data_IF_993526687622
#
_entry.id   IF_993526687622
#
_cell.length_a   1.000
_cell.length_b   1.000
_cell.length_c   1.000
_cell.angle_alpha   90.00
_cell.angle_beta   90.00
_cell.angle_gamma   90.00
#
_symmetry.space_group_name_H-M   'P 1'
#
loop_
_entity.id
_entity.type
_entity.pdbx_description
1 polymer ?
#
# COMPACT_ATOMS: atom_id res chain seq x y z
N UNK A 1 64.61 -13.29 6.73
CA UNK A 1 63.06 -13.63 6.68
C UNK A 1 62.85 -12.71 7.94
N UNK A 2 61.34 -12.40 7.74
CA UNK A 2 60.26 -11.73 8.87
C UNK A 2 60.65 -10.59 9.73
N UNK A 3 60.55 -9.54 9.43
CA UNK A 3 59.20 -8.42 10.19
C UNK A 3 59.17 -8.14 11.24
N UNK A 4 59.43 -6.61 11.16
CA UNK A 4 59.27 -5.98 12.43
C UNK A 4 57.83 -5.13 12.22
N UNK A 5 57.44 -5.33 14.39
CA UNK A 5 56.04 -4.93 14.44
C UNK A 5 56.62 -3.21 15.47
N UNK A 6 56.06 -2.56 15.11
CA UNK A 6 57.01 -0.83 15.75
C UNK A 6 55.44 -0.56 16.22
N UNK A 7 55.14 -0.66 17.80
CA UNK A 7 54.40 0.44 18.68
C UNK A 7 54.70 1.38 18.90
N UNK A 8 53.57 2.34 18.78
CA UNK A 8 53.56 3.60 18.62
C UNK A 8 52.44 3.99 19.02
N UNK A 9 52.47 4.61 20.45
CA UNK A 9 51.40 5.49 20.93
C UNK A 9 49.96 5.97 20.94
N UNK A 10 49.41 6.19 22.48
CA UNK A 10 48.98 7.17 22.50
C UNK A 10 48.28 8.62 21.84
N UNK A 11 46.96 8.42 21.63
CA UNK A 11 46.12 9.63 21.61
C UNK A 11 46.44 11.39 21.41
N UNK A 12 45.55 11.69 20.69
CA UNK A 12 44.88 12.86 20.71
C UNK A 12 43.43 12.99 19.46
N UNK A 13 42.76 13.13 20.35
CA UNK A 13 41.80 14.20 19.72
C UNK A 13 40.86 13.52 17.92
N UNK A 14 39.51 14.42 18.26
CA UNK A 14 38.51 14.47 17.26
C UNK A 14 37.73 13.26 16.66
N UNK A 15 36.65 12.21 17.14
CA UNK A 15 35.36 12.52 17.06
C UNK A 15 35.20 12.99 16.15
N UNK A 16 34.90 11.95 14.81
CA UNK A 16 33.97 11.31 14.13
C UNK A 16 34.34 10.51 13.74
N UNK A 17 33.56 8.87 14.02
CA UNK A 17 33.65 7.56 13.08
C UNK A 17 32.56 7.79 12.20
N UNK A 18 32.76 7.89 10.41
CA UNK A 18 31.81 7.58 9.68
C UNK A 18 31.10 6.39 9.78
N UNK A 19 31.00 5.93 10.40
CA UNK A 19 29.90 4.39 10.37
C UNK A 19 28.43 4.46 10.43
N UNK A 20 27.73 5.57 9.94
CA UNK A 20 26.29 5.47 9.48
C UNK A 20 26.18 5.43 7.83
N UNK A 21 26.82 4.58 7.38
CA UNK A 21 26.25 4.64 6.20
C UNK A 21 25.72 2.72 5.74
N UNK A 22 25.48 2.41 6.82
CA UNK A 22 25.03 0.87 6.79
C UNK A 22 23.75 0.42 6.42
N UNK A 23 23.69 -0.04 4.94
CA UNK A 23 22.51 -0.37 3.79
C UNK A 23 21.60 -1.07 4.89
N UNK A 24 20.23 0.03 5.11
CA UNK A 24 18.91 -0.22 5.21
C UNK A 24 18.23 -1.45 4.40
N UNK A 25 18.82 -2.48 4.08
CA UNK A 25 18.36 -3.51 3.57
C UNK A 25 17.32 -4.21 4.87
N UNK A 26 16.04 -3.11 4.97
CA UNK A 26 14.96 -3.90 6.01
C UNK A 26 14.41 -5.11 4.95
N UNK A 27 14.67 -6.44 5.65
CA UNK A 27 13.85 -7.99 4.50
C UNK A 27 12.34 -7.04 4.90
N UNK A 28 11.71 -7.01 3.49
CA UNK A 28 10.46 -6.60 3.76
C UNK A 28 8.98 -8.12 4.73
N UNK A 29 9.76 -8.77 5.75
CA UNK A 29 8.58 -9.93 5.97
C UNK A 29 7.67 -9.70 7.11
N UNK A 30 8.23 -8.67 7.77
CA UNK A 30 7.77 -8.41 8.94
C UNK A 30 7.12 -6.93 9.54
N UNK A 31 6.71 -6.26 8.27
CA UNK A 31 6.09 -5.16 8.34
C UNK A 31 4.60 -5.40 7.24
N UNK A 32 3.68 -5.88 8.16
CA UNK A 32 2.22 -5.67 7.75
C UNK A 32 1.38 -4.20 7.11
N UNK A 33 1.37 -3.86 6.14
CA UNK A 33 1.29 -2.61 5.54
C UNK A 33 0.08 -2.42 5.03
N UNK A 34 -0.61 -1.99 5.90
CA UNK A 34 -1.88 -1.88 5.56
C UNK A 34 -2.36 -0.28 5.63
N UNK A 35 -2.35 0.86 4.62
CA UNK A 35 -2.18 2.07 4.09
C UNK A 35 -3.40 2.42 3.93
N UNK A 36 -4.11 3.59 4.02
CA UNK A 36 -5.16 3.94 3.02
C UNK A 36 -4.87 5.44 2.38
N UNK A 37 -5.15 5.88 1.66
CA UNK A 37 -4.74 7.01 1.13
C UNK A 37 -6.06 7.85 1.05
N UNK A 38 -6.39 9.30 1.63
CA UNK A 38 -7.62 9.99 1.38
C UNK A 38 -6.95 11.40 0.64
N UNK A 39 -7.68 11.49 -0.11
CA UNK A 39 -7.89 13.02 -0.16
C UNK A 39 -8.70 13.44 -1.16
N UNK A 40 -8.50 15.02 -1.57
CA UNK A 40 -9.42 15.26 -2.74
C UNK A 40 -9.01 14.62 -4.38
N UNK A 41 -10.02 14.67 -5.29
CA UNK A 41 -9.45 14.00 -6.55
C UNK A 41 -8.89 14.79 -7.21
N UNK A 42 -7.67 14.42 -8.07
CA UNK A 42 -6.96 15.24 -8.63
C UNK A 42 -5.51 16.11 -7.87
N UNK A 43 -5.23 15.17 -6.47
CA UNK A 43 -3.94 15.63 -5.92
C UNK A 43 -2.71 14.73 -5.65
N UNK A 44 -2.80 13.90 -6.81
CA UNK A 44 -2.37 12.87 -7.30
C UNK A 44 -1.81 11.70 -6.44
N UNK A 45 -2.89 11.42 -5.50
CA UNK A 45 -2.85 10.16 -4.73
C UNK A 45 -2.61 8.97 -4.97
N UNK A 46 -3.07 8.68 -6.32
CA UNK A 46 -3.01 7.32 -7.26
C UNK A 46 -0.88 7.31 -7.50
N UNK A 47 -0.99 8.93 -7.79
CA UNK A 47 0.97 8.82 -8.23
C UNK A 47 1.58 8.37 -7.20
N UNK A 48 1.37 8.84 -6.07
CA UNK A 48 2.31 8.25 -4.59
C UNK A 48 1.71 7.05 -4.39
N UNK A 49 0.37 6.67 -3.94
CA UNK A 49 0.19 4.98 -3.95
C UNK A 49 0.84 4.33 -4.47
N UNK A 50 0.93 4.26 -6.47
CA UNK A 50 1.77 3.68 -7.04
C UNK A 50 3.45 3.43 -6.88
N UNK A 51 3.87 4.74 -6.63
CA UNK A 51 5.61 4.93 -6.34
C UNK A 51 5.47 4.46 -4.96
N UNK A 52 4.96 4.25 -4.24
CA UNK A 52 4.93 3.73 -2.95
C UNK A 52 4.72 2.27 -2.77
N UNK A 53 3.79 1.67 -3.80
CA UNK A 53 3.80 0.03 -4.15
C UNK A 53 4.96 -0.61 -4.46
N UNK A 54 5.42 0.08 -5.63
CA UNK A 54 6.89 0.13 -6.32
C UNK A 54 7.94 -0.50 -5.02
N UNK A 55 8.02 0.78 -4.47
CA UNK A 55 9.17 1.08 -3.21
C UNK A 55 9.20 0.04 -2.05
N UNK A 56 7.77 -0.69 -1.83
CA UNK A 56 7.27 -1.74 -0.66
C UNK A 56 6.98 -2.69 -0.72
N UNK A 57 6.67 -2.72 -2.35
CA UNK A 57 6.73 -4.77 -3.10
C UNK A 57 5.11 -4.65 -2.25
N UNK A 58 4.38 -4.07 -2.22
CA UNK A 58 3.24 -4.17 -1.12
C UNK A 58 1.60 -3.54 -2.71
N UNK A 59 0.81 -4.65 -3.12
CA UNK A 59 -0.33 -3.98 -3.73
C UNK A 59 -0.70 -3.15 -3.36
N UNK A 60 -1.11 -2.17 -4.95
CA UNK A 60 -1.95 -0.95 -4.79
C UNK A 60 -3.13 -1.26 -5.14
N UNK A 61 -4.34 -1.15 -4.39
CA UNK A 61 -5.58 -1.39 -4.30
C UNK A 61 -6.61 0.08 -4.66
N UNK A 62 -7.18 0.23 -5.93
CA UNK A 62 -7.49 1.65 -5.80
C UNK A 62 -9.17 0.95 -5.97
N UNK A 63 -10.47 1.44 -5.62
CA UNK A 63 -11.80 1.63 -5.30
C UNK A 63 -11.80 1.40 -7.00
N UNK A 64 -11.78 2.06 -7.75
CA UNK A 64 -11.68 2.34 -9.06
C UNK A 64 -11.95 1.40 -9.92
N UNK A 65 -10.39 0.95 -9.72
CA UNK A 65 -9.97 -0.38 -10.44
C UNK A 65 -10.36 -1.37 -10.07
N UNK A 66 -10.99 -1.73 -8.91
CA UNK A 66 -12.23 -2.92 -8.47
C UNK A 66 -12.85 -3.15 -9.18
N UNK A 67 -13.85 -2.08 -9.20
CA UNK A 67 -15.10 -1.44 -10.19
C UNK A 67 -14.48 -2.49 -11.73
N UNK A 68 -13.72 -1.60 -12.56
CA UNK A 68 -12.97 -1.80 -14.02
C UNK A 68 -12.68 -3.65 -14.29
N UNK A 69 -12.20 -3.56 -13.61
CA UNK A 69 -11.39 -4.96 -13.07
C UNK A 69 -12.97 -6.42 -12.75
N UNK A 70 -13.68 -5.88 -12.41
CA UNK A 70 -14.63 -6.66 -11.70
C UNK A 70 -16.05 -6.47 -13.67
N UNK A 71 -15.80 -5.43 -13.88
CA UNK A 71 -16.19 -5.06 -15.19
C UNK A 71 -15.97 -5.54 -16.63
N UNK A 72 -14.84 -5.85 -16.47
CA UNK A 72 -13.52 -6.74 -17.91
C UNK A 72 -14.14 -8.51 -17.50
N UNK A 73 -14.34 -9.10 -16.11
CA UNK A 73 -15.06 -10.34 -15.29
C UNK A 73 -16.11 -10.48 -15.95
N UNK A 74 -15.86 -12.04 -16.28
CA UNK A 74 -17.67 -12.31 -17.01
C UNK A 74 -18.44 -13.20 -16.05
N UNK A 75 -18.58 -12.92 -15.17
CA UNK A 75 -19.48 -12.65 -14.01
C UNK A 75 -20.66 -12.66 -14.07
N UNK A 76 -21.83 -12.99 -13.13
CA UNK A 76 -23.24 -12.91 -12.72
C UNK A 76 -22.89 -10.72 -12.20
N UNK A 77 -22.17 -10.68 -11.45
CA UNK A 77 -21.73 -9.57 -10.89
C UNK A 77 -21.27 -8.83 -11.58
N UNK A 78 -20.80 -9.19 -12.50
CA UNK A 78 -19.90 -7.76 -13.71
C UNK A 78 -21.13 -7.30 -14.87
N UNK A 79 -22.29 -8.23 -15.09
CA UNK A 79 -23.60 -7.94 -15.49
C UNK A 79 -24.67 -7.04 -14.47
N UNK A 80 -24.39 -6.96 -13.66
CA UNK A 80 -24.77 -5.96 -13.00
C UNK A 80 -24.28 -4.58 -12.68
N UNK A 81 -22.94 -4.85 -12.51
CA UNK A 81 -22.22 -3.63 -12.45
C UNK A 81 -22.11 -2.75 -13.78
N UNK A 82 -21.96 -3.50 -14.92
CA UNK A 82 -22.56 -3.14 -16.16
C UNK A 82 -23.74 -2.17 -16.26
N UNK A 83 -24.64 -2.63 -15.94
CA UNK A 83 -25.96 -1.98 -15.87
C UNK A 83 -26.41 -0.99 -15.35
N UNK A 84 -25.36 -0.63 -13.77
CA UNK A 84 -25.82 0.13 -12.70
C UNK A 84 -24.97 1.33 -13.47
N UNK A 85 -23.21 1.17 -14.02
CA UNK A 85 -22.58 2.09 -14.73
C UNK A 85 -23.30 2.77 -15.99
N UNK A 86 -23.80 2.09 -16.72
CA UNK A 86 -24.55 2.55 -18.07
C UNK A 86 -25.81 3.04 -17.78
N UNK A 87 -26.44 3.55 -16.66
CA UNK A 87 -27.45 3.65 -15.95
C UNK A 87 -26.51 5.35 -15.42
N UNK A 88 -25.10 5.38 -15.25
CA UNK A 88 -25.03 6.30 -14.95
C UNK A 88 -24.87 6.63 -13.32
N UNK A 89 -25.69 5.71 -12.57
CA UNK A 89 -25.39 5.27 -11.11
C UNK A 89 -24.30 5.10 -10.33
N UNK A 90 -24.07 5.15 -9.22
CA UNK A 90 -23.14 5.34 -8.21
C UNK A 90 -23.24 3.35 -7.94
N UNK A 91 -22.35 2.80 -8.06
CA UNK A 91 -21.86 1.60 -7.34
C UNK A 91 -22.30 1.60 -5.74
N UNK A 92 -22.99 0.42 -5.35
CA UNK A 92 -23.60 0.40 -4.13
C UNK A 92 -22.24 -0.14 -2.62
N UNK A 93 -22.29 0.72 -1.59
CA UNK A 93 -20.94 0.49 -0.61
C UNK A 93 -21.18 -1.09 -0.74
N UNK A 94 -22.30 -2.25 -0.75
CA UNK A 94 -22.09 -3.11 -0.67
C UNK A 94 -21.31 -4.34 -1.50
N UNK A 95 -21.59 -3.85 -3.10
CA UNK A 95 -20.70 -4.16 -3.61
C UNK A 95 -19.40 -3.88 -3.85
N UNK A 96 -18.90 -2.75 -3.34
CA UNK A 96 -17.73 -2.24 -3.09
C UNK A 96 -16.65 -2.95 -2.35
N UNK A 97 -17.29 -3.48 -1.06
CA UNK A 97 -16.69 -4.02 0.16
C UNK A 97 -16.47 -5.62 -0.61
N UNK A 98 -17.82 -6.39 -1.30
CA UNK A 98 -17.87 -7.85 -1.70
C UNK A 98 -16.33 -7.39 -2.45
N UNK A 99 -16.13 -6.63 -3.72
CA UNK A 99 -15.35 -6.83 -4.24
C UNK A 99 -13.72 -6.30 -3.80
N UNK A 100 -13.69 -5.66 -2.59
CA UNK A 100 -12.77 -5.62 -1.98
C UNK A 100 -12.32 -6.68 -0.86
N UNK A 101 -13.26 -7.09 -0.15
CA UNK A 101 -12.90 -8.37 0.70
C UNK A 101 -12.07 -9.69 -0.37
N UNK A 102 -12.69 -9.80 -1.76
CA UNK A 102 -12.50 -11.07 -2.85
C UNK A 102 -10.66 -10.83 -3.03
N UNK A 103 -11.02 -9.30 -2.97
CA UNK A 103 -9.15 -8.78 -3.55
C UNK A 103 -8.46 -9.13 -2.58
N UNK A 104 -8.94 -8.69 -1.11
CA UNK A 104 -7.78 -9.25 -0.04
C UNK A 104 -7.25 -10.57 -0.11
N UNK A 105 -8.77 -11.43 0.26
CA UNK A 105 -8.61 -12.82 0.35
C UNK A 105 -7.86 -13.06 -1.07
N UNK A 106 -7.80 -12.98 -2.01
CA UNK A 106 -6.80 -13.39 -3.28
C UNK A 106 -5.65 -13.00 -2.84
N UNK A 107 -5.24 -11.93 -2.37
CA UNK A 107 -4.25 -11.32 -2.16
C UNK A 107 -3.63 -12.14 -0.46
N UNK A 108 -4.16 -12.33 0.16
CA UNK A 108 -3.81 -13.36 1.31
C UNK A 108 -3.30 -14.56 1.09
N UNK A 109 -4.20 -15.20 0.05
CA UNK A 109 -4.11 -16.45 -0.78
C UNK A 109 -2.48 -16.75 -1.61
N UNK A 110 -2.37 -15.69 -2.17
CA UNK A 110 -0.73 -15.48 -2.54
C UNK A 110 0.54 -14.99 -1.67
N UNK A 111 -0.33 -14.81 -0.48
CA UNK A 111 1.16 -14.28 0.76
C UNK A 111 1.49 -13.13 0.40
N UNK A 112 0.63 -11.94 0.19
CA UNK A 112 1.02 -10.34 -0.24
C UNK A 112 0.58 -9.93 1.47
N UNK A 113 1.74 -9.69 2.02
CA UNK A 113 1.61 -8.89 3.27
C UNK A 113 1.18 -7.50 3.62
N UNK A 114 -0.09 -7.24 3.44
CA UNK A 114 -0.41 -5.72 3.32
C UNK A 114 -0.30 -5.29 1.86
N UNK A 115 -1.05 -4.10 2.08
CA UNK A 115 -2.04 -3.54 0.71
C UNK A 115 -1.86 -1.76 0.76
N UNK A 116 -2.05 -0.68 -0.35
CA UNK A 116 -2.19 0.17 -0.06
C UNK A 116 -3.71 0.60 -0.72
N UNK A 117 -4.53 1.27 -0.16
CA UNK A 117 -5.97 1.67 -0.41
C UNK A 117 -5.61 2.70 -0.90
N UNK A 118 -6.69 3.11 -2.16
CA UNK A 118 -6.56 4.83 -2.46
C UNK A 118 -8.74 4.70 -3.02
N UNK A 119 -8.77 5.75 -2.21
CA UNK A 119 -10.27 5.75 -2.63
C UNK A 119 -11.52 5.40 -1.86
N UNK A 120 -10.68 4.32 -0.58
CA UNK A 120 -11.96 3.78 0.30
C UNK A 120 -11.19 4.02 1.93
N UNK A 121 -12.26 4.44 2.85
CA UNK A 121 -13.36 4.14 2.75
C UNK A 121 -13.90 5.85 2.31
N UNK A 122 -14.54 6.09 1.72
CA UNK A 122 -15.42 7.36 1.07
C UNK A 122 -17.11 7.68 2.37
N UNK A 123 -17.48 6.74 2.87
CA UNK A 123 -18.72 6.47 3.36
C UNK A 123 -18.61 6.14 4.62
N UNK A 124 -19.58 6.42 6.14
CA UNK A 124 -19.39 5.51 7.49
C UNK A 124 -19.40 4.18 7.69
N UNK A 125 -20.69 3.78 6.18
CA UNK A 125 -21.20 2.57 6.32
C UNK A 125 -19.97 1.55 6.12
N UNK A 126 -19.22 1.87 4.83
CA UNK A 126 -18.32 1.24 4.66
C UNK A 126 -16.97 1.21 6.00
N UNK A 127 -16.22 2.36 6.40
CA UNK A 127 -15.56 2.05 7.79
C UNK A 127 -16.37 1.29 9.13
N UNK A 128 -17.55 1.09 8.85
CA UNK A 128 -18.61 0.32 10.04
C UNK A 128 -17.96 -1.30 9.61
N UNK A 129 -18.35 -1.57 8.01
CA UNK A 129 -18.66 -2.84 7.85
C UNK A 129 -17.40 -3.77 7.71
N UNK A 130 -15.80 -2.98 7.48
CA UNK A 130 -14.95 -3.83 6.98
C UNK A 130 -13.73 -3.79 8.35
N UNK A 131 -13.71 -3.19 9.55
CA UNK A 131 -13.43 -3.00 10.68
C UNK A 131 -11.92 -3.12 10.22
N UNK A 132 -11.34 -2.50 9.19
CA UNK A 132 -9.85 -2.75 9.18
C UNK A 132 -8.66 -1.79 9.89
N UNK A 133 -7.94 -2.29 10.41
CA UNK A 133 -6.72 -1.75 11.06
C UNK A 133 -5.74 -0.77 10.20
N UNK A 134 -6.25 -0.13 9.56
CA UNK A 134 -5.38 0.64 8.34
C UNK A 134 -4.73 1.96 9.26
N UNK A 135 -3.79 2.34 8.92
CA UNK A 135 -3.14 3.58 9.22
C UNK A 135 -3.64 4.51 7.61
N UNK A 136 -4.17 5.54 8.20
CA UNK A 136 -4.67 6.89 7.54
C UNK A 136 -3.04 7.86 6.80
N UNK A 137 -3.79 7.97 5.57
CA UNK A 137 -2.57 8.99 5.23
C UNK A 137 -3.76 9.53 4.41
N UNK A 138 -3.58 10.91 4.73
CA UNK A 138 -4.61 12.55 4.06
C UNK A 138 -3.65 13.23 3.59
N UNK A 139 -3.88 12.81 1.93
CA UNK A 139 -3.44 13.63 0.68
C UNK A 139 -3.87 15.08 0.75
N UNK A 140 -2.99 16.38 1.43
CA UNK A 140 -3.78 17.68 1.52
C UNK A 140 -2.83 18.47 0.64
N UNK A 141 -3.45 19.11 -0.26
CA UNK A 141 -2.19 20.55 -1.63
C UNK A 141 -1.77 21.16 0.17
#
# INVERSE_FOLDING_TARGET
SSSPTFDADNGLNSRIKPAVLGTLKREPKDRNVQWVFLGCPGVGKGTYASRLSDLLGIPHIATGDLVRDELASSGPLSSQLKEIVNQGKLVSDEIIIDLLSKRLEAGEAKGESGFILDGFPRTYFQVMSMQLDCKFYLCSQ
#
